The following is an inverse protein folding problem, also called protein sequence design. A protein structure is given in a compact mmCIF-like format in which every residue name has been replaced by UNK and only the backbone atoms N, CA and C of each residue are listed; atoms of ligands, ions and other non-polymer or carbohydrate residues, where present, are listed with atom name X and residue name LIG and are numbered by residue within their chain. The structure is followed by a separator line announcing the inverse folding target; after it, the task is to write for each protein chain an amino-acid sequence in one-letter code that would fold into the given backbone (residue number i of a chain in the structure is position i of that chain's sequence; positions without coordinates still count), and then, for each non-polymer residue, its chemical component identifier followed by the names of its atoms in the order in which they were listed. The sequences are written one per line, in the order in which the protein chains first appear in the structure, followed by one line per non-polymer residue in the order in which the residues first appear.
data_IF_365584821943
#
_entry.id   IF_365584821943
#
_cell.length_a   1.000
_cell.length_b   1.000
_cell.length_c   1.000
_cell.angle_alpha   90.00
_cell.angle_beta   90.00
_cell.angle_gamma   90.00
#
_symmetry.space_group_name_H-M   'P 1'
#
loop_
_entity.id
_entity.type
_entity.pdbx_description
1 polymer ?
#
# COMPACT_ATOMS: atom_id res chain seq x y z
N UNK A 1 -36.83 84.93 15.64
CA UNK A 1 -37.77 85.60 14.38
C UNK A 1 -36.76 85.36 13.43
N UNK A 2 -36.86 84.08 12.81
CA UNK A 2 -35.77 84.64 11.45
C UNK A 2 -36.89 83.22 10.30
N UNK A 3 -37.30 84.13 9.36
CA UNK A 3 -37.88 83.65 8.23
C UNK A 3 -37.02 83.32 7.14
N UNK A 4 -36.03 82.03 7.14
CA UNK A 4 -35.85 82.00 5.95
C UNK A 4 -36.38 81.88 4.62
N UNK A 5 -36.52 82.76 4.00
CA UNK A 5 -36.84 82.65 2.30
C UNK A 5 -36.62 82.01 1.33
N UNK A 6 -37.35 80.64 1.75
CA UNK A 6 -37.54 79.80 0.48
C UNK A 6 -37.65 80.20 -0.85
N UNK A 7 -36.56 81.09 -1.79
CA UNK A 7 -36.97 81.42 -3.03
C UNK A 7 -37.65 80.17 -3.66
N UNK A 8 -38.92 80.31 -4.13
CA UNK A 8 -39.45 79.33 -5.42
C UNK A 8 -38.36 78.91 -6.48
N UNK A 9 -38.29 77.72 -6.44
CA UNK A 9 -37.72 76.61 -7.73
C UNK A 9 -37.72 77.35 -9.00
N UNK A 10 -37.47 77.49 -10.43
CA UNK A 10 -37.87 77.85 -11.43
C UNK A 10 -38.93 77.00 -11.27
N UNK A 11 -39.67 77.42 -12.02
CA UNK A 11 -41.01 76.53 -12.95
C UNK A 11 -40.10 75.27 -13.96
N UNK A 12 -39.16 75.28 -14.64
CA UNK A 12 -38.33 74.66 -15.54
C UNK A 12 -37.99 73.35 -14.21
N UNK A 13 -37.72 73.85 -13.30
CA UNK A 13 -36.56 72.76 -11.85
C UNK A 13 -37.70 71.99 -11.46
N UNK A 14 -38.99 72.58 -11.55
CA UNK A 14 -40.01 71.81 -10.43
C UNK A 14 -40.73 71.13 -11.33
N UNK A 15 -40.57 71.37 -12.54
CA UNK A 15 -41.64 70.07 -14.12
C UNK A 15 -40.31 69.08 -14.13
N UNK A 16 -38.84 69.46 -14.00
CA UNK A 16 -37.90 68.64 -13.66
C UNK A 16 -38.10 67.64 -12.89
N UNK A 17 -38.25 67.97 -11.41
CA UNK A 17 -38.16 67.18 -10.12
C UNK A 17 -39.65 66.37 -10.21
N UNK A 18 -40.62 66.89 -10.85
CA UNK A 18 -41.68 66.23 -10.55
C UNK A 18 -41.87 65.15 -11.33
N UNK A 19 -41.17 65.64 -12.75
CA UNK A 19 -41.30 64.09 -13.66
C UNK A 19 -39.92 63.15 -13.36
N UNK A 20 -39.03 63.73 -12.82
CA UNK A 20 -38.24 63.10 -12.27
C UNK A 20 -38.46 62.40 -11.46
N UNK A 21 -39.55 62.33 -9.81
CA UNK A 21 -40.49 61.86 -8.91
C UNK A 21 -41.05 60.48 -9.59
N UNK A 22 -41.68 60.77 -11.15
CA UNK A 22 -42.87 60.02 -11.46
C UNK A 22 -42.31 58.93 -12.51
N UNK A 23 -40.28 59.23 -12.99
CA UNK A 23 -39.85 58.09 -13.74
C UNK A 23 -39.22 57.37 -12.76
N UNK A 24 -38.74 58.44 -11.29
CA UNK A 24 -37.89 57.30 -10.10
C UNK A 24 -38.96 56.12 -9.74
N UNK A 25 -39.92 55.95 -9.43
CA UNK A 25 -41.15 54.70 -9.63
C UNK A 25 -40.43 54.13 -10.68
N UNK A 26 -41.07 54.54 -11.89
CA UNK A 26 -40.30 53.44 -13.18
C UNK A 26 -38.87 52.87 -12.91
N UNK A 27 -38.01 53.65 -12.82
CA UNK A 27 -37.00 53.24 -13.07
C UNK A 27 -36.34 52.55 -11.73
N UNK A 28 -36.60 52.42 -9.91
CA UNK A 28 -36.46 51.50 -9.56
C UNK A 28 -37.50 50.78 -9.33
N UNK A 29 -38.72 50.68 -10.06
CA UNK A 29 -39.23 48.90 -10.89
C UNK A 29 -38.44 48.39 -11.53
N UNK A 30 -37.87 49.03 -12.64
CA UNK A 30 -37.38 48.22 -13.72
C UNK A 30 -36.30 47.75 -13.57
N UNK A 31 -35.26 48.79 -12.04
CA UNK A 31 -33.89 47.92 -11.92
C UNK A 31 -34.01 46.73 -10.59
N UNK A 32 -35.37 46.81 -10.06
CA UNK A 32 -36.08 45.90 -9.14
C UNK A 32 -36.41 44.87 -9.94
N UNK A 33 -36.57 45.15 -10.92
CA UNK A 33 -37.22 43.64 -11.70
C UNK A 33 -35.89 43.35 -12.66
N UNK A 34 -34.69 44.11 -13.35
CA UNK A 34 -33.71 43.77 -13.21
C UNK A 34 -32.70 42.98 -12.61
N UNK A 35 -32.71 43.22 -11.10
CA UNK A 35 -31.82 42.44 -10.18
C UNK A 35 -32.79 41.13 -9.83
N UNK A 36 -34.18 41.47 -9.74
CA UNK A 36 -34.87 40.27 -9.94
C UNK A 36 -34.32 39.32 -10.75
N UNK A 37 -34.71 39.35 -11.94
CA UNK A 37 -34.04 39.05 -13.45
C UNK A 37 -32.74 37.96 -13.20
N UNK A 38 -31.62 39.11 -12.67
CA UNK A 38 -30.21 38.78 -12.90
C UNK A 38 -30.00 37.43 -11.55
N UNK A 39 -30.85 37.68 -10.07
CA UNK A 39 -31.12 36.29 -9.20
C UNK A 39 -31.76 35.66 -9.63
N UNK A 40 -32.50 35.33 -10.73
CA UNK A 40 -33.22 34.09 -11.18
C UNK A 40 -32.38 33.33 -11.30
N UNK A 41 -31.46 33.49 -11.69
CA UNK A 41 -30.68 32.51 -13.06
C UNK A 41 -29.01 31.97 -11.47
N UNK A 42 -28.36 31.06 -11.59
CA UNK A 42 -27.73 30.43 -11.39
C UNK A 42 -26.69 29.73 -12.53
N UNK A 43 -25.21 29.41 -12.26
CA UNK A 43 -24.45 28.69 -12.90
C UNK A 43 -23.95 27.61 -12.22
N UNK A 44 -24.06 26.18 -12.77
CA UNK A 44 -23.21 25.16 -12.00
C UNK A 44 -22.31 24.80 -12.77
N UNK A 45 -20.97 24.31 -11.84
CA UNK A 45 -19.74 24.04 -12.16
C UNK A 45 -19.16 22.42 -12.41
N UNK A 46 -18.95 21.92 -13.10
CA UNK A 46 -18.60 20.58 -13.22
C UNK A 46 -18.09 20.03 -11.67
N UNK A 47 -18.25 18.79 -11.18
CA UNK A 47 -18.14 18.17 -10.43
C UNK A 47 -18.64 18.39 -9.02
N UNK A 48 -19.63 19.19 -9.12
CA UNK A 48 -20.71 19.50 -8.35
C UNK A 48 -22.23 18.85 -8.40
N UNK A 49 -22.81 18.47 -7.82
CA UNK A 49 -24.46 18.44 -7.71
C UNK A 49 -25.01 19.40 -7.10
N UNK A 50 -26.11 20.18 -8.02
CA UNK A 50 -27.14 21.25 -7.31
C UNK A 50 -28.51 20.69 -7.48
N UNK A 51 -28.69 21.00 -6.18
CA UNK A 51 -30.22 20.50 -5.71
C UNK A 51 -31.01 21.64 -5.26
N UNK A 52 -32.16 22.25 -6.32
CA UNK A 52 -32.56 23.62 -6.28
C UNK A 52 -33.92 23.07 -5.47
N UNK A 53 -34.10 23.38 -3.85
CA UNK A 53 -35.25 23.47 -3.34
C UNK A 53 -36.73 24.19 -4.03
N UNK A 54 -37.64 24.47 -4.33
CA UNK A 54 -38.44 25.55 -4.46
C UNK A 54 -40.01 25.30 -3.61
N UNK A 55 -39.52 26.51 -2.40
CA UNK A 55 -40.59 26.53 -1.44
C UNK A 55 -42.00 27.08 -1.93
N UNK A 56 -41.82 27.59 -3.20
CA UNK A 56 -43.19 28.31 -3.48
C UNK A 56 -44.07 26.94 -4.32
N UNK A 57 -43.46 25.72 -5.01
CA UNK A 57 -44.24 24.91 -5.47
C UNK A 57 -43.70 23.29 -4.78
N UNK A 58 -42.95 23.59 -3.54
CA UNK A 58 -42.16 22.52 -3.14
C UNK A 58 -41.84 21.09 -4.14
N UNK A 59 -41.32 21.62 -5.15
CA UNK A 59 -40.60 21.10 -5.90
C UNK A 59 -38.87 20.97 -5.63
N UNK A 60 -38.70 19.82 -6.25
CA UNK A 60 -36.75 19.44 -5.65
C UNK A 60 -36.82 19.05 -7.30
N UNK A 61 -35.85 20.19 -7.51
CA UNK A 61 -35.23 19.75 -9.12
C UNK A 61 -33.76 19.52 -9.24
N UNK A 62 -33.00 18.31 -9.45
CA UNK A 62 -31.14 18.13 -9.45
C UNK A 62 -30.58 18.66 -11.40
N UNK A 63 -29.64 19.56 -10.70
CA UNK A 63 -28.66 19.76 -12.02
C UNK A 63 -27.28 19.06 -11.79
N UNK A 64 -27.06 18.36 -12.64
CA UNK A 64 -25.51 17.60 -12.75
C UNK A 64 -24.58 17.93 -13.55
N UNK A 65 -25.34 18.71 -14.44
CA UNK A 65 -24.17 19.09 -15.67
C UNK A 65 -23.78 20.53 -15.27
N UNK A 66 -22.94 21.25 -15.88
CA UNK A 66 -22.66 22.41 -16.09
C UNK A 66 -23.74 23.05 -17.19
N UNK A 67 -23.49 24.59 -16.65
CA UNK A 67 -24.55 25.14 -17.58
C UNK A 67 -25.41 26.45 -16.48
N UNK A 68 -25.97 27.22 -17.00
CA UNK A 68 -26.86 28.19 -16.27
C UNK A 68 -28.37 27.80 -16.28
N UNK A 69 -28.89 27.72 -15.16
CA UNK A 69 -30.44 27.36 -14.48
C UNK A 69 -31.01 28.15 -14.01
N UNK A 70 -32.53 28.49 -14.12
CA UNK A 70 -33.22 29.34 -13.91
C UNK A 70 -33.72 28.53 -12.12
N UNK A 71 -34.01 29.84 -10.85
CA UNK A 71 -34.69 29.64 -9.93
C UNK A 71 -35.77 30.10 -9.85
N UNK A 72 -36.63 30.17 -8.88
CA UNK A 72 -37.25 31.10 -8.41
C UNK A 72 -36.69 32.17 -7.93
N UNK A 73 -36.36 33.56 -7.53
CA UNK A 73 -35.84 34.15 -6.56
C UNK A 73 -36.19 34.43 -5.56
N UNK A 74 -35.73 34.72 -4.32
CA UNK A 74 -36.23 34.38 -2.54
C UNK A 74 -37.42 32.97 -2.78
N UNK A 75 -37.69 32.45 -3.03
CA UNK A 75 -38.32 31.05 -2.70
C UNK A 75 -37.69 29.27 -3.56
N UNK A 76 -36.23 29.74 -4.41
CA UNK A 76 -36.11 28.62 -4.28
C UNK A 76 -34.54 28.40 -3.56
N UNK A 77 -34.26 27.85 -2.50
CA UNK A 77 -32.85 27.61 -2.06
C UNK A 77 -31.83 26.39 -2.88
N UNK A 78 -30.66 26.55 -3.16
CA UNK A 78 -29.66 25.99 -3.88
C UNK A 78 -28.60 25.59 -2.71
N UNK A 79 -28.80 24.33 -3.14
CA UNK A 79 -28.06 23.09 -2.11
C UNK A 79 -26.76 22.65 -3.13
N UNK A 80 -25.41 23.06 -2.54
CA UNK A 80 -24.40 21.99 -3.74
C UNK A 80 -23.85 20.85 -2.59
N UNK A 81 -23.46 20.11 -3.38
CA UNK A 81 -23.37 18.70 -3.37
C UNK A 81 -21.98 18.59 -4.36
N UNK A 82 -20.86 18.13 -3.41
CA UNK A 82 -19.31 17.71 -3.96
C UNK A 82 -19.57 16.20 -4.65
N UNK A 83 -19.44 15.89 -6.00
CA UNK A 83 -19.82 14.75 -6.42
C UNK A 83 -18.72 13.65 -6.22
N UNK A 84 -17.54 13.90 -5.50
CA UNK A 84 -16.24 13.71 -4.91
C UNK A 84 -16.40 13.88 -3.79
N UNK A 85 -16.04 12.83 -2.50
CA UNK A 85 -16.02 13.18 -1.02
C UNK A 85 -14.51 12.07 -0.59
N UNK A 86 -14.02 13.23 0.00
CA UNK A 86 -12.54 12.45 0.27
C UNK A 86 -12.97 12.16 1.71
N UNK A 87 -13.16 11.58 3.04
CA UNK A 87 -12.83 11.38 4.46
C UNK A 87 -11.87 11.24 4.73
N UNK A 88 -10.87 11.70 5.56
CA UNK A 88 -9.25 11.51 5.97
C UNK A 88 -9.69 11.33 7.58
N UNK A 89 -9.49 9.81 7.98
CA UNK A 89 -9.43 9.55 9.44
C UNK A 89 -7.89 9.63 9.79
N UNK A 90 -7.00 10.44 10.56
CA UNK A 90 -5.50 10.41 10.55
C UNK A 90 -5.18 12.16 11.32
N UNK A 91 -4.06 11.77 11.87
CA UNK A 91 -3.34 12.94 12.25
C UNK A 91 -2.57 13.10 10.96
N UNK A 92 -2.45 14.47 11.42
CA UNK A 92 -1.58 15.09 10.11
C UNK A 92 -0.17 15.01 10.67
N UNK A 93 0.71 14.17 11.37
CA UNK A 93 1.78 13.89 11.93
C UNK A 93 2.95 14.29 10.58
N UNK A 94 2.78 14.38 9.16
CA UNK A 94 3.48 13.48 8.44
C UNK A 94 3.81 14.72 7.51
N UNK A 95 3.08 15.68 7.79
CA UNK A 95 3.21 16.81 6.83
C UNK A 95 2.31 16.66 5.17
N UNK A 96 2.24 15.76 4.80
CA UNK A 96 1.22 15.52 3.73
C UNK A 96 -0.30 15.83 3.83
N UNK A 97 -0.34 17.35 3.29
CA UNK A 97 -1.38 18.02 3.00
C UNK A 97 -2.36 16.92 1.63
N UNK A 98 -3.18 16.19 2.67
CA UNK A 98 -4.05 15.36 1.91
C UNK A 98 -5.34 16.46 1.98
N UNK A 99 -6.01 16.93 0.52
CA UNK A 99 -7.03 17.78 0.23
C UNK A 99 -8.37 16.82 0.23
N UNK A 100 -8.46 16.84 1.73
CA UNK A 100 -9.91 15.84 2.57
C UNK A 100 -11.21 17.11 2.36
N UNK A 101 -11.94 16.49 2.11
CA UNK A 101 -13.27 17.28 2.62
C UNK A 101 -13.35 17.49 3.85
N UNK A 102 -13.38 16.27 4.75
CA UNK A 102 -12.96 16.68 6.27
C UNK A 102 -11.84 16.14 6.79
N UNK A 103 -11.39 16.39 7.56
CA UNK A 103 -10.40 15.18 8.16
C UNK A 103 -10.75 15.36 10.02
N UNK A 104 -10.59 13.93 10.27
CA UNK A 104 -10.73 13.49 11.35
C UNK A 104 -9.74 12.56 12.41
N UNK A 105 -10.37 12.41 13.50
CA UNK A 105 -9.28 11.42 14.36
C UNK A 105 -8.88 9.87 13.66
N UNK A 106 -8.13 9.49 13.83
CA UNK A 106 -7.67 8.08 13.77
C UNK A 106 -9.20 7.34 14.28
N UNK A 107 -9.87 6.33 13.38
CA UNK A 107 -10.43 5.48 14.14
C UNK A 107 -9.89 4.49 15.20
N UNK A 108 -11.17 4.47 16.20
CA UNK A 108 -10.71 3.70 17.05
C UNK A 108 -11.04 2.61 16.54
N UNK A 109 -10.27 1.01 17.04
CA UNK A 109 -11.05 -0.09 16.78
C UNK A 109 -10.80 -1.52 17.92
N UNK A 110 -11.66 -2.07 18.24
CA UNK A 110 -11.14 -3.46 19.44
C UNK A 110 -11.17 -4.61 18.42
N UNK A 111 -9.92 -5.57 18.51
CA UNK A 111 -10.36 -6.42 18.17
C UNK A 111 -11.15 -8.14 18.83
N UNK A 112 -11.05 -9.00 18.00
CA UNK A 112 -11.67 -10.00 18.60
C UNK A 112 -11.14 -10.24 20.44
N UNK A 113 -9.93 -10.33 20.63
CA UNK A 113 -9.05 -10.81 21.49
C UNK A 113 -9.01 -9.31 22.61
N UNK A 114 -10.08 -8.38 22.23
CA UNK A 114 -10.11 -7.14 23.15
C UNK A 114 -8.54 -6.47 23.22
N UNK A 115 -7.94 -6.09 22.29
CA UNK A 115 -7.04 -5.32 22.10
C UNK A 115 -7.26 -4.07 21.90
N UNK A 116 -6.65 -2.77 21.59
CA UNK A 116 -7.44 -1.40 20.74
C UNK A 116 -6.09 -1.13 19.71
N UNK A 117 -6.58 -0.22 18.82
CA UNK A 117 -5.76 0.31 17.94
C UNK A 117 -6.35 1.31 17.28
N UNK A 118 -5.65 2.11 16.83
CA UNK A 118 -5.77 3.33 16.22
C UNK A 118 -5.29 2.98 14.73
N UNK A 119 -6.45 3.28 14.32
CA UNK A 119 -6.17 3.31 12.25
C UNK A 119 -6.72 4.07 11.79
N UNK A 120 -5.18 5.01 11.19
CA UNK A 120 -5.81 6.03 10.11
C UNK A 120 -6.16 5.40 8.76
N UNK A 121 -7.08 6.08 8.29
CA UNK A 121 -7.72 5.66 6.95
C UNK A 121 -8.31 6.75 6.36
N UNK A 122 -8.26 6.36 4.59
CA UNK A 122 -8.84 7.57 4.27
C UNK A 122 -10.00 6.70 2.99
N UNK A 123 -10.67 7.30 3.08
CA UNK A 123 -12.38 7.01 2.39
C UNK A 123 -12.63 7.99 0.96
N UNK A 124 -13.06 7.26 0.16
CA UNK A 124 -13.14 8.29 -1.15
C UNK A 124 -14.36 7.98 -1.66
N UNK A 125 -15.35 8.69 -1.51
CA UNK A 125 -16.87 8.29 -1.67
C UNK A 125 -17.59 8.82 -3.25
N UNK A 126 -18.63 8.52 -3.95
CA UNK A 126 -19.07 9.41 -5.36
C UNK A 126 -20.46 9.33 -5.11
N UNK A 127 -20.55 10.41 -4.92
CA UNK A 127 -22.54 10.73 -5.33
C UNK A 127 -23.25 9.80 -6.30
N UNK A 128 -24.20 9.66 -6.59
CA UNK A 128 -25.21 9.33 -7.60
C UNK A 128 -25.00 10.00 -8.92
N UNK A 129 -24.89 9.83 -9.51
CA UNK A 129 -25.67 10.43 -10.88
C UNK A 129 -27.39 10.62 -11.26
N UNK A 130 -28.13 9.49 -10.52
CA UNK A 130 -29.21 9.42 -10.75
C UNK A 130 -30.28 10.47 -9.65
N UNK A 131 -30.91 11.42 -10.53
CA UNK A 131 -31.46 12.20 -9.86
C UNK A 131 -32.71 11.98 -8.97
N UNK A 132 -33.50 10.69 -8.94
CA UNK A 132 -34.31 10.37 -7.56
C UNK A 132 -33.06 9.92 -6.25
N UNK A 133 -32.29 9.30 -6.71
CA UNK A 133 -31.31 9.33 -5.44
C UNK A 133 -30.97 9.95 -5.08
N UNK A 134 -30.76 11.39 -5.31
CA UNK A 134 -30.24 12.64 -5.11
C UNK A 134 -31.40 12.91 -4.04
N UNK A 135 -32.61 13.42 -4.83
CA UNK A 135 -33.74 13.80 -3.94
C UNK A 135 -33.92 13.22 -2.92
N UNK A 136 -33.93 11.73 -3.00
CA UNK A 136 -34.33 10.76 -1.90
C UNK A 136 -33.47 11.35 -0.59
N UNK A 137 -32.18 11.01 -0.66
CA UNK A 137 -30.99 11.53 0.06
C UNK A 137 -31.19 13.24 0.42
N UNK A 138 -31.94 14.24 -0.14
CA UNK A 138 -31.12 15.73 -0.06
C UNK A 138 -32.75 15.80 0.91
N UNK A 139 -33.63 14.30 0.71
CA UNK A 139 -35.25 14.68 1.57
C UNK A 139 -34.84 14.28 3.31
N UNK A 140 -33.88 13.28 3.02
CA UNK A 140 -33.24 12.96 4.74
C UNK A 140 -32.75 13.77 5.20
N UNK A 141 -31.13 14.09 4.58
CA UNK A 141 -29.86 14.83 5.37
C UNK A 141 -30.25 16.49 4.78
N UNK A 142 -30.69 16.70 4.03
CA UNK A 142 -31.01 18.08 3.97
C UNK A 142 -29.62 19.32 3.47
N UNK A 143 -28.66 18.69 3.77
CA UNK A 143 -27.26 19.54 3.85
C UNK A 143 -26.31 18.26 3.26
N UNK A 144 -25.50 19.09 2.63
CA UNK A 144 -23.72 18.52 2.64
C UNK A 144 -23.25 17.80 3.73
N UNK A 145 -23.24 18.92 4.96
CA UNK A 145 -22.44 18.25 5.93
C UNK A 145 -23.08 17.85 6.79
N UNK A 146 -24.58 17.40 7.12
CA UNK A 146 -25.58 16.76 7.60
C UNK A 146 -25.01 15.34 6.73
N UNK A 147 -25.15 15.29 5.04
CA UNK A 147 -24.69 13.92 5.09
C UNK A 147 -23.61 13.25 5.33
N UNK A 148 -22.74 13.97 5.10
CA UNK A 148 -21.00 13.63 5.68
C UNK A 148 -20.95 13.50 7.45
N UNK A 149 -21.14 13.90 7.80
CA UNK A 149 -21.71 13.64 9.99
C UNK A 149 -22.63 12.60 9.63
N UNK A 150 -23.62 12.35 9.01
CA UNK A 150 -24.20 11.83 10.02
C UNK A 150 -24.63 10.44 9.07
N UNK A 151 -24.01 10.31 8.12
CA UNK A 151 -23.91 9.27 7.32
C UNK A 151 -22.81 8.44 6.49
N UNK A 152 -21.73 9.08 5.94
CA UNK A 152 -20.65 8.96 5.67
C UNK A 152 -19.68 8.38 6.69
N UNK A 153 -19.42 9.46 7.52
CA UNK A 153 -18.33 8.90 8.83
C UNK A 153 -18.93 8.30 9.61
N UNK A 154 -20.25 8.17 10.15
CA UNK A 154 -20.70 7.30 10.72
C UNK A 154 -20.64 5.72 9.94
N UNK A 155 -20.73 5.56 9.10
CA UNK A 155 -20.63 4.38 8.10
C UNK A 155 -19.07 3.79 7.85
N UNK A 156 -18.47 4.57 7.47
CA UNK A 156 -17.14 4.67 7.30
C UNK A 156 -16.70 3.59 8.44
N UNK A 157 -16.74 4.42 10.10
CA UNK A 157 -16.48 4.10 11.33
C UNK A 157 -16.95 3.15 12.16
N UNK A 158 -18.64 2.81 11.25
CA UNK A 158 -18.78 1.37 11.81
C UNK A 158 -18.31 0.52 10.99
N UNK A 159 -18.36 0.54 9.89
CA UNK A 159 -17.93 -0.71 9.29
C UNK A 159 -16.22 -1.61 9.46
N UNK A 160 -15.43 0.26 9.70
CA UNK A 160 -14.21 0.20 10.03
C UNK A 160 -13.74 -1.19 11.37
N UNK A 161 -14.33 -0.63 12.64
CA UNK A 161 -14.75 -1.08 13.99
C UNK A 161 -15.32 -2.53 14.03
N UNK A 162 -16.70 -2.61 13.02
CA UNK A 162 -17.24 -4.45 12.82
C UNK A 162 -16.08 -5.25 11.74
N UNK A 163 -15.26 -4.25 11.21
CA UNK A 163 -14.50 -5.51 10.04
C UNK A 163 -13.18 -5.68 11.16
N UNK A 164 -12.93 -4.70 12.40
CA UNK A 164 -11.94 -4.88 13.18
C UNK A 164 -12.02 -6.14 14.14
N UNK A 165 -13.66 -6.38 14.08
CA UNK A 165 -13.82 -7.26 15.26
C UNK A 165 -13.87 -8.85 14.85
N UNK A 166 -13.36 -8.86 13.68
CA UNK A 166 -13.05 -10.13 13.19
C UNK A 166 -11.67 -11.15 12.90
N UNK A 167 -10.86 -10.02 13.63
CA UNK A 167 -9.33 -10.00 13.22
C UNK A 167 -9.19 -9.83 15.10
N UNK A 168 -7.85 -10.88 15.58
CA UNK A 168 -7.54 -10.60 16.26
C UNK A 168 -6.17 -9.88 16.13
N UNK A 169 -5.94 -9.08 17.53
CA UNK A 169 -4.51 -7.61 17.52
C UNK A 169 -3.66 -8.23 16.79
N UNK A 170 -2.43 -9.37 16.78
CA UNK A 170 -1.86 -10.16 16.57
C UNK A 170 -1.81 -10.62 14.93
N UNK A 171 -3.16 -10.98 14.72
CA UNK A 171 -3.34 -11.62 13.06
C UNK A 171 -3.00 -10.27 12.36
N UNK A 172 -3.77 -9.23 12.55
CA UNK A 172 -3.81 -7.75 12.55
C UNK A 172 -2.55 -7.58 11.50
N UNK A 173 -1.55 -7.18 12.84
CA UNK A 173 -0.12 -6.93 12.88
C UNK A 173 0.45 -7.79 12.34
N UNK A 174 0.57 -9.22 12.60
CA UNK A 174 1.49 -9.97 11.91
C UNK A 174 1.31 -10.78 10.27
N UNK A 175 0.50 -9.44 9.58
CA UNK A 175 0.47 -9.55 8.08
C UNK A 175 -1.23 -9.41 7.63
N UNK A 176 -1.86 -9.34 8.60
CA UNK A 176 -3.53 -9.07 7.94
C UNK A 176 -4.24 -7.98 7.50
N UNK A 177 -3.10 -6.86 7.47
CA UNK A 177 -3.84 -5.01 6.94
C UNK A 177 -4.16 -5.77 5.40
N UNK A 178 -3.50 -6.07 4.76
CA UNK A 178 -4.04 -6.64 3.36
C UNK A 178 -5.46 -7.34 3.22
N UNK A 179 -5.27 -8.02 3.98
CA UNK A 179 -6.95 -9.27 4.00
C UNK A 179 -7.96 -7.94 4.52
N UNK A 180 -7.40 -7.55 5.55
CA UNK A 180 -8.54 -6.52 6.06
C UNK A 180 -8.98 -5.03 5.42
N UNK A 181 -8.05 -4.98 4.86
CA UNK A 181 -8.45 -4.03 3.56
C UNK A 181 -9.14 -4.01 2.54
N UNK A 182 -9.23 -5.02 2.19
CA UNK A 182 -9.91 -5.64 1.13
C UNK A 182 -11.72 -6.00 1.73
N UNK A 183 -11.34 -6.96 2.78
CA UNK A 183 -12.71 -6.91 3.95
C UNK A 183 -13.59 -5.93 4.04
N UNK A 184 -12.36 -4.57 4.54
CA UNK A 184 -13.15 -3.51 4.74
C UNK A 184 -13.57 -2.65 3.31
N UNK A 185 -13.10 -2.86 2.79
CA UNK A 185 -13.23 -2.06 1.31
C UNK A 185 -15.08 -2.94 0.72
N UNK A 186 -14.76 -4.09 0.82
CA UNK A 186 -16.14 -4.98 0.23
C UNK A 186 -17.09 -4.61 0.90
N UNK A 187 -17.10 -4.75 2.17
CA UNK A 187 -18.11 -4.20 3.39
C UNK A 187 -18.60 -3.22 3.41
N UNK A 188 -17.94 -2.12 2.60
CA UNK A 188 -18.49 -0.37 2.68
C UNK A 188 -19.07 -0.75 1.33
N UNK A 189 -18.98 -1.58 0.43
CA UNK A 189 -19.29 -1.15 -0.96
C UNK A 189 -20.50 -2.06 -0.60
N UNK A 190 -20.73 -3.11 -0.06
CA UNK A 190 -21.64 -3.89 -0.62
C UNK A 190 -22.22 -4.10 0.72
N UNK A 191 -22.20 -3.87 2.19
CA UNK A 191 -22.63 -4.30 2.99
C UNK A 191 -22.16 -5.36 4.04
N UNK A 192 -22.25 -5.07 5.66
CA UNK A 192 -21.43 -5.88 6.51
C UNK A 192 -21.75 -7.29 6.01
N UNK A 193 -20.87 -8.14 7.00
CA UNK A 193 -21.35 -9.29 6.69
C UNK A 193 -22.11 -9.20 7.77
N UNK A 194 -23.24 -10.52 8.27
CA UNK A 194 -23.92 -10.84 9.38
C UNK A 194 -22.54 -11.75 9.71
N UNK A 195 -21.84 -11.81 11.15
CA UNK A 195 -21.39 -12.41 12.15
C UNK A 195 -22.01 -12.94 12.91
N UNK A 196 -21.43 -14.41 13.36
CA UNK A 196 -21.94 -14.83 14.76
C UNK A 196 -20.56 -15.03 15.72
N UNK A 197 -20.61 -14.80 17.17
CA UNK A 197 -19.78 -15.45 17.72
C UNK A 197 -19.41 -16.36 18.20
N UNK A 198 -18.28 -16.89 17.71
CA UNK A 198 -17.98 -18.75 17.63
C UNK A 198 -16.66 -18.64 18.42
N UNK A 199 -16.25 -20.10 19.37
CA UNK A 199 -14.96 -19.93 20.43
C UNK A 199 -14.35 -21.34 19.00
N UNK A 200 -13.52 -20.58 18.52
CA UNK A 200 -12.16 -21.22 17.17
C UNK A 200 -10.71 -21.46 18.04
N UNK A 201 -10.84 -22.45 17.53
CA UNK A 201 -8.99 -23.07 18.04
C UNK A 201 -8.18 -22.37 17.00
N UNK A 202 -7.21 -21.46 17.53
CA UNK A 202 -6.16 -21.00 17.03
C UNK A 202 -5.01 -21.57 17.46
N UNK A 203 -4.63 -22.26 16.86
CA UNK A 203 -3.23 -22.92 16.99
C UNK A 203 -1.87 -21.44 17.90
N UNK A 204 -1.89 -21.74 18.31
CA UNK A 204 -0.53 -20.65 19.11
C UNK A 204 0.52 -21.68 19.24
N UNK A 205 1.65 -21.50 18.62
CA UNK A 205 2.99 -22.30 18.69
C UNK A 205 3.20 -21.45 19.89
N UNK A 206 3.43 -22.17 20.74
CA UNK A 206 3.46 -21.98 22.14
C UNK A 206 5.17 -22.06 22.39
N UNK A 207 5.66 -21.00 22.33
CA UNK A 207 6.98 -20.95 22.67
C UNK A 207 7.74 -21.17 24.03
N UNK A 208 7.16 -21.42 24.77
CA UNK A 208 7.65 -21.94 25.98
C UNK A 208 7.75 -23.08 26.06
N UNK A 209 7.00 -24.28 25.28
CA UNK A 209 7.60 -25.45 25.66
C UNK A 209 8.81 -26.28 25.35
N UNK A 210 9.94 -25.13 24.90
CA UNK A 210 11.41 -25.88 25.34
C UNK A 210 12.45 -26.00 26.38
N UNK A 211 11.79 -25.92 27.02
CA UNK A 211 12.76 -26.24 28.52
C UNK A 211 12.19 -27.78 29.22
N UNK A 212 11.76 -29.01 28.38
CA UNK A 212 11.69 -30.00 29.05
C UNK A 212 12.67 -31.16 28.56
N UNK A 213 13.67 -31.68 29.41
CA UNK A 213 15.21 -32.59 28.93
C UNK A 213 14.56 -33.87 28.64
N UNK A 214 13.21 -34.08 27.96
CA UNK A 214 13.23 -35.73 27.58
C UNK A 214 12.82 -35.91 25.84
N UNK A 215 13.65 -36.50 25.65
CA UNK A 215 13.88 -36.94 23.94
C UNK A 215 12.72 -37.20 23.01
N UNK A 216 11.50 -36.67 23.40
CA UNK A 216 10.66 -36.15 22.56
C UNK A 216 10.35 -35.15 21.68
N UNK A 217 11.66 -34.65 21.19
CA UNK A 217 11.31 -33.62 20.45
C UNK A 217 10.69 -32.62 19.00
N UNK A 218 9.93 -34.18 18.99
CA UNK A 218 9.04 -34.04 17.62
C UNK A 218 7.40 -33.41 17.76
N UNK A 219 7.39 -33.56 19.03
CA UNK A 219 5.66 -33.17 19.67
C UNK A 219 5.70 -31.88 20.16
N UNK A 220 5.93 -30.82 18.88
CA UNK A 220 5.26 -29.50 19.12
C UNK A 220 4.15 -29.59 19.47
N UNK A 221 3.84 -29.48 21.05
CA UNK A 221 2.75 -28.98 21.52
C UNK A 221 2.20 -27.90 21.16
N UNK A 222 0.72 -28.26 19.83
CA UNK A 222 0.61 -27.06 19.57
C UNK A 222 -0.77 -27.09 20.51
N UNK A 223 -0.46 -26.23 21.71
CA UNK A 223 -1.35 -25.50 22.78
C UNK A 223 -2.56 -24.98 21.63
N UNK A 224 -3.97 -25.74 21.70
CA UNK A 224 -4.76 -25.00 21.01
C UNK A 224 -5.41 -24.08 21.97
N UNK A 225 -5.62 -22.68 21.86
CA UNK A 225 -6.12 -21.91 22.08
C UNK A 225 -7.24 -21.50 21.98
N UNK A 226 -8.78 -21.27 22.49
CA UNK A 226 -10.08 -21.15 22.25
C UNK A 226 -9.71 -19.87 22.42
N UNK A 227 -10.01 -18.93 21.27
CA UNK A 227 -10.78 -17.37 20.85
C UNK A 227 -11.93 -17.23 20.37
N UNK A 228 -12.46 -16.32 21.06
CA UNK A 228 -14.09 -16.27 20.58
C UNK A 228 -13.70 -15.14 19.67
N UNK A 229 -14.16 -15.59 18.22
CA UNK A 229 -13.98 -14.58 16.96
C UNK A 229 -15.47 -14.74 16.62
N UNK A 230 -15.30 -13.34 15.79
CA UNK A 230 -16.75 -13.35 14.71
C UNK A 230 -16.81 -13.91 13.62
N UNK A 231 -17.31 -14.84 13.07
CA UNK A 231 -16.66 -15.57 11.94
C UNK A 231 -18.22 -15.23 10.82
N UNK A 232 -17.78 -15.19 9.69
CA UNK A 232 -18.98 -14.73 8.91
C UNK A 232 -20.02 -16.06 8.61
N UNK A 233 -21.08 -15.84 8.65
CA UNK A 233 -22.15 -16.41 8.19
C UNK A 233 -22.52 -16.22 6.48
N UNK A 234 -22.64 -18.02 6.22
CA UNK A 234 -22.28 -18.25 5.26
C UNK A 234 -24.11 -18.27 4.59
N UNK A 235 -24.44 -18.27 3.33
CA UNK A 235 -25.54 -19.15 3.23
C UNK A 235 -25.51 -20.48 2.54
N UNK A 236 -26.84 -20.93 1.82
CA UNK A 236 -26.38 -22.50 1.61
C UNK A 236 -26.01 -22.88 0.39
N UNK A 237 -25.72 -21.14 -0.26
CA UNK A 237 -24.71 -20.92 -1.65
C UNK A 237 -23.44 -20.49 -1.39
N UNK A 238 -23.14 -20.71 -0.06
CA UNK A 238 -21.25 -20.47 0.43
C UNK A 238 -21.41 -18.90 0.33
N UNK A 239 -21.94 -18.43 0.03
CA UNK A 239 -22.07 -16.42 -0.38
C UNK A 239 -22.38 -16.22 1.32
N UNK A 240 -21.44 -15.02 1.35
CA UNK A 240 -21.36 -14.14 2.89
C UNK A 240 -23.03 -13.56 3.19
N UNK A 241 -23.61 -14.02 4.22
CA UNK A 241 -24.83 -13.06 4.53
C UNK A 241 -24.34 -11.91 4.68
N UNK A 242 -25.18 -10.61 4.38
CA UNK A 242 -24.55 -8.90 4.41
C UNK A 242 -26.30 -8.58 5.04
N UNK A 243 -25.89 -7.17 5.34
CA UNK A 243 -26.65 -6.63 6.16
C UNK A 243 -26.78 -5.36 5.10
N UNK A 244 -28.06 -4.77 4.83
CA UNK A 244 -28.47 -3.58 3.48
C UNK A 244 -27.53 -2.57 3.93
N UNK A 245 -26.89 -2.70 3.00
CA UNK A 245 -25.55 -1.46 2.96
C UNK A 245 -26.62 0.34 3.26
N UNK A 246 -26.36 0.88 3.55
CA UNK A 246 -26.97 2.43 3.97
C UNK A 246 -26.81 2.89 2.53
N UNK A 247 -25.09 2.96 2.33
CA UNK A 247 -24.79 3.85 1.25
C UNK A 247 -25.73 3.61 -0.40
N UNK A 248 -26.04 2.10 -0.64
CA UNK A 248 -26.98 1.63 -2.00
C UNK A 248 -28.32 2.45 -2.06
N UNK A 249 -28.55 2.92 -0.91
CA UNK A 249 -29.88 3.53 -0.91
C UNK A 249 -30.16 4.34 -1.57
N UNK A 250 -29.07 5.81 -1.27
CA UNK A 250 -28.97 6.67 -1.90
C UNK A 250 -27.68 6.35 -3.49
N UNK A 251 -27.30 5.28 -3.87
CA UNK A 251 -26.40 4.72 -4.81
C UNK A 251 -25.55 5.55 -4.74
N UNK A 252 -24.37 6.03 -3.35
CA UNK A 252 -23.39 6.43 -2.74
C UNK A 252 -22.56 5.45 -2.93
N UNK A 253 -21.07 5.96 -4.59
CA UNK A 253 -20.30 4.20 -4.39
C UNK A 253 -18.91 4.45 -3.68
N UNK A 254 -18.39 3.58 -3.40
CA UNK A 254 -16.65 3.53 -2.69
C UNK A 254 -16.09 3.32 -3.71
N UNK A 255 -15.30 4.33 -4.10
CA UNK A 255 -13.98 4.48 -4.90
C UNK A 255 -12.63 4.02 -4.72
N UNK A 256 -12.37 4.20 -3.09
CA UNK A 256 -11.04 3.80 -2.38
C UNK A 256 -11.25 3.82 -1.16
N UNK A 257 -10.70 2.91 -0.82
CA UNK A 257 -10.18 2.88 0.87
C UNK A 257 -8.61 2.31 1.08
N UNK A 258 -7.76 3.68 1.41
CA UNK A 258 -6.33 3.57 1.96
C UNK A 258 -6.17 3.21 3.71
N UNK A 259 -5.41 2.71 3.90
CA UNK A 259 -5.19 2.35 5.13
C UNK A 259 -3.79 3.02 5.24
N UNK A 260 -3.55 3.86 6.26
CA UNK A 260 -2.15 3.92 6.68
C UNK A 260 -1.70 3.22 7.61
N UNK A 261 -0.52 3.44 8.15
CA UNK A 261 0.39 2.82 9.30
C UNK A 261 -0.76 2.61 10.36
N UNK A 262 -1.31 1.47 11.03
CA UNK A 262 -2.00 1.55 12.09
C UNK A 262 -0.71 1.54 13.19
N UNK A 263 -1.72 2.34 14.37
CA UNK A 263 -1.11 2.40 15.87
C UNK A 263 -1.49 1.14 16.96
N UNK A 264 -0.70 0.52 17.49
CA UNK A 264 -1.53 -0.69 17.85
C UNK A 264 -1.38 0.34 19.58
N UNK A 265 -2.38 -0.18 20.66
CA UNK A 265 -2.39 0.39 22.19
C UNK A 265 -1.18 -0.56 22.84
N UNK A 266 -0.30 0.80 23.46
CA UNK A 266 1.02 0.58 24.25
C UNK A 266 0.99 -0.69 24.73
N UNK A 267 0.32 -1.84 25.60
CA UNK A 267 0.16 -3.38 25.66
C UNK A 267 0.15 -4.40 24.81
N UNK A 268 -0.23 -4.19 23.27
CA UNK A 268 -0.32 -4.22 22.57
C UNK A 268 0.93 -4.56 21.71
N UNK A 269 1.00 -3.57 21.56
CA UNK A 269 2.85 -3.06 21.00
C UNK A 269 3.72 -3.94 22.00
N UNK A 270 3.71 -4.13 23.51
CA UNK A 270 4.79 -4.42 24.21
C UNK A 270 4.87 -6.35 23.96
N UNK A 271 3.11 -6.28 23.76
CA UNK A 271 3.48 -8.02 23.74
C UNK A 271 3.73 -8.55 22.30
N UNK A 272 3.58 -7.50 21.47
CA UNK A 272 4.16 -8.06 19.85
C UNK A 272 5.67 -8.11 19.85
N UNK A 273 6.41 -6.81 21.21
CA UNK A 273 7.83 -6.62 20.89
C UNK A 273 8.14 -7.68 21.64
N UNK A 274 7.72 -8.35 22.91
CA UNK A 274 8.27 -9.49 23.55
C UNK A 274 8.07 -10.83 22.85
N UNK A 275 6.87 -10.82 22.35
CA UNK A 275 6.51 -12.24 21.27
C UNK A 275 7.89 -12.30 20.12
N UNK A 276 8.36 -10.91 19.44
CA UNK A 276 9.24 -10.81 18.45
C UNK A 276 10.48 -11.49 19.14
N UNK A 277 11.10 -10.83 20.33
CA UNK A 277 12.19 -10.88 20.88
C UNK A 277 12.20 -12.78 21.37
N UNK A 278 11.00 -13.33 22.08
CA UNK A 278 10.98 -14.65 22.21
C UNK A 278 11.16 -15.25 20.67
N UNK A 279 11.15 -14.91 19.65
CA UNK A 279 11.11 -15.81 18.38
C UNK A 279 12.68 -15.49 17.77
N UNK A 280 13.31 -14.51 18.26
CA UNK A 280 14.45 -14.15 17.80
C UNK A 280 15.58 -15.09 18.74
N UNK A 281 15.40 -15.55 20.14
CA UNK A 281 15.91 -15.96 21.07
C UNK A 281 15.33 -17.38 20.48
N UNK A 282 14.73 -17.90 20.32
CA UNK A 282 14.52 -19.48 19.81
C UNK A 282 15.30 -19.52 18.36
N UNK A 283 15.16 -18.69 17.33
CA UNK A 283 15.93 -19.13 16.35
C UNK A 283 17.22 -18.84 16.84
N UNK A 284 17.79 -18.10 17.53
CA UNK A 284 19.31 -18.17 17.78
C UNK A 284 19.19 -19.09 18.77
N UNK A 285 18.71 -19.65 19.60
CA UNK A 285 18.76 -21.47 20.25
C UNK A 285 18.72 -22.23 19.38
N UNK A 286 17.66 -22.78 18.59
CA UNK A 286 18.55 -23.65 17.27
C UNK A 286 19.30 -23.75 16.80
N UNK A 287 19.24 -22.49 16.77
CA UNK A 287 20.94 -22.23 15.26
C UNK A 287 22.28 -23.00 16.27
N UNK A 288 22.32 -22.65 17.78
CA UNK A 288 23.22 -23.13 18.77
C UNK A 288 23.10 -24.12 18.81
N UNK A 289 21.96 -24.60 19.16
CA UNK A 289 21.75 -26.18 19.02
C UNK A 289 21.81 -27.15 17.80
N UNK A 290 22.02 -26.56 17.18
CA UNK A 290 22.41 -27.05 15.40
C UNK A 290 23.69 -27.37 14.97
N UNK A 291 24.23 -26.02 15.32
CA UNK A 291 25.80 -25.85 15.54
C UNK A 291 27.15 -26.85 16.28
N UNK A 292 26.11 -26.64 17.45
CA UNK A 292 26.53 -27.67 18.57
C UNK A 292 26.64 -29.14 18.36
N UNK A 293 25.71 -29.66 17.92
CA UNK A 293 25.18 -31.28 17.39
C UNK A 293 26.12 -31.35 15.78
N UNK A 294 26.54 -30.72 15.10
CA UNK A 294 27.24 -30.64 13.89
C UNK A 294 28.88 -30.41 14.63
N UNK A 295 29.13 -29.84 15.64
CA UNK A 295 30.56 -29.81 16.24
C UNK A 295 30.81 -31.06 16.95
N UNK A 296 29.69 -31.70 17.86
CA UNK A 296 29.64 -32.73 18.53
C UNK A 296 29.41 -34.35 17.16
N UNK A 297 28.97 -33.96 16.08
CA UNK A 297 29.15 -34.52 14.80
C UNK A 297 30.17 -34.98 14.53
N UNK A 298 31.47 -33.77 14.22
CA UNK A 298 32.12 -33.67 13.81
C UNK A 298 33.06 -34.38 14.80
N UNK A 299 33.50 -33.59 15.85
CA UNK A 299 34.20 -34.57 17.06
C UNK A 299 34.08 -36.31 16.96
N UNK A 300 33.17 -36.55 17.03
CA UNK A 300 32.59 -38.05 16.92
C UNK A 300 33.29 -38.83 15.48
N UNK A 301 33.47 -37.97 14.67
CA UNK A 301 34.05 -38.28 13.37
C UNK A 301 35.75 -38.33 13.45
N UNK A 302 36.02 -37.09 14.25
CA UNK A 302 37.22 -37.02 13.88
C UNK A 302 38.19 -38.40 15.36
N UNK A 303 37.40 -38.49 16.10
CA UNK A 303 38.07 -39.51 17.20
C UNK A 303 37.86 -41.01 16.82
N UNK A 304 36.67 -40.95 15.62
CA UNK A 304 36.50 -42.47 14.70
C UNK A 304 37.75 -42.81 13.86
N UNK A 305 38.41 -41.20 12.63
CA UNK A 305 39.24 -41.46 12.16
C UNK A 305 40.45 -41.76 13.03
N UNK A 306 41.14 -40.92 13.68
CA UNK A 306 41.77 -41.34 14.75
C UNK A 306 42.19 -42.73 15.77
N UNK A 307 40.89 -42.95 15.55
CA UNK A 307 40.60 -44.80 16.15
C UNK A 307 40.99 -45.59 15.00
N UNK A 308 40.71 -45.30 13.82
CA UNK A 308 40.78 -46.03 12.53
C UNK A 308 42.32 -46.28 12.16
N UNK A 309 42.95 -44.82 12.33
CA UNK A 309 44.63 -44.63 12.14
C UNK A 309 45.46 -45.26 13.45
N UNK A 310 45.06 -45.38 14.30
CA UNK A 310 45.37 -46.03 15.66
C UNK A 310 45.61 -47.30 15.34
N UNK A 311 44.10 -48.19 15.06
CA UNK A 311 44.29 -49.11 14.15
C UNK A 311 45.33 -49.68 13.44
N UNK A 312 44.81 -49.08 12.46
CA UNK A 312 45.97 -49.06 11.26
C UNK A 312 47.35 -49.28 11.47
N UNK A 313 48.17 -48.48 12.12
CA UNK A 313 49.44 -48.15 12.65
C UNK A 313 49.57 -49.21 13.57
N UNK A 314 48.56 -49.82 14.70
CA UNK A 314 48.85 -50.91 15.10
C UNK A 314 49.06 -52.15 14.54
N UNK A 315 48.07 -52.14 13.36
CA UNK A 315 48.08 -53.28 12.50
C UNK A 315 49.37 -53.55 11.13
N UNK A 316 49.93 -52.27 10.76
CA UNK A 316 51.08 -51.66 10.11
C UNK A 316 52.30 -52.16 11.45
N UNK A 317 52.20 -51.60 12.71
CA UNK A 317 53.35 -51.94 13.41
C UNK A 317 53.59 -53.49 13.46
N UNK A 318 51.92 -54.48 13.58
CA UNK A 318 51.84 -55.69 13.84
C UNK A 318 52.70 -57.08 12.48
N UNK A 319 52.16 -56.31 11.06
CA UNK A 319 52.47 -56.49 10.49
C UNK A 319 53.99 -56.30 9.62
N UNK A 320 54.86 -54.67 9.88
CA UNK A 320 56.12 -54.87 9.57
C UNK A 320 57.08 -55.42 10.37
N UNK A 321 56.23 -56.13 12.05
CA UNK A 321 56.86 -57.41 12.91
C UNK A 321 57.01 -58.43 12.14
N UNK A 322 55.57 -58.91 11.45
CA UNK A 322 55.64 -59.92 10.63
C UNK A 322 56.67 -60.01 9.41
N UNK A 323 56.75 -59.13 9.20
CA UNK A 323 57.27 -59.07 7.57
C UNK A 323 59.10 -58.93 7.95
N UNK A 324 59.53 -58.61 8.69
CA UNK A 324 61.20 -58.45 9.14
C UNK A 324 61.38 -59.85 9.72
N UNK A 325 60.36 -61.36 9.93
CA UNK A 325 60.47 -62.02 9.71
C UNK A 325 60.12 -63.45 8.70
N UNK A 326 59.51 -62.68 7.46
CA UNK A 326 59.87 -63.38 6.23
C UNK A 326 59.84 -62.39 4.83
N UNK A 327 60.86 -62.00 5.13
CA UNK A 327 61.39 -60.71 3.81
C UNK A 327 61.82 -61.36 2.47
N UNK A 328 61.57 -62.04 2.37
CA UNK A 328 61.86 -62.30 0.69
C UNK A 328 60.95 -63.15 -0.02
N UNK A 329 60.28 -63.58 0.30
CA UNK A 329 59.18 -64.10 -1.04
C UNK A 329 57.61 -63.55 -0.32
N UNK A 330 57.70 -62.92 0.15
CA UNK A 330 56.01 -61.74 0.22
C UNK A 330 55.67 -60.41 -0.40
N UNK A 331 57.19 -59.86 -0.74
CA UNK A 331 57.23 -58.61 -0.89
C UNK A 331 56.36 -58.35 -2.56
N UNK A 332 56.67 -59.35 -3.34
CA UNK A 332 55.78 -59.06 -4.76
C UNK A 332 54.42 -59.20 -4.97
N UNK A 333 53.90 -60.42 -3.96
CA UNK A 333 52.33 -60.32 -3.27
C UNK A 333 51.49 -59.08 -2.83
N UNK A 334 52.61 -58.86 -1.69
CA UNK A 334 51.97 -57.36 -0.58
C UNK A 334 52.08 -56.06 -2.06
N UNK A 335 52.79 -55.98 -2.65
CA UNK A 335 52.50 -54.78 -3.43
C UNK A 335 51.38 -54.85 -4.47
N UNK A 336 51.36 -55.88 -4.85
CA UNK A 336 50.00 -55.42 -6.09
C UNK A 336 48.79 -55.55 -5.38
N UNK A 337 48.49 -56.50 -3.70
CA UNK A 337 47.36 -56.07 -3.22
C UNK A 337 47.06 -54.86 -2.85
N UNK A 338 48.07 -54.02 -1.99
CA UNK A 338 48.44 -52.57 -1.70
C UNK A 338 47.89 -51.76 -2.90
N UNK A 339 48.37 -51.75 -3.89
CA UNK A 339 47.46 -51.26 -5.50
C UNK A 339 46.29 -51.47 -5.53
N UNK A 340 45.61 -52.49 -5.15
CA UNK A 340 44.16 -52.97 -5.29
C UNK A 340 43.40 -52.12 -4.51
N UNK A 341 44.08 -52.23 -3.01
CA UNK A 341 43.03 -51.69 -1.76
C UNK A 341 43.56 -49.98 -1.85
N UNK A 342 44.01 -49.41 -2.26
CA UNK A 342 44.26 -48.33 -3.00
C UNK A 342 43.34 -47.58 -3.82
N UNK A 343 43.01 -48.38 -5.51
CA UNK A 343 42.20 -47.86 -6.21
C UNK A 343 40.58 -48.41 -5.76
N UNK A 344 40.66 -48.80 -4.77
CA UNK A 344 39.36 -49.73 -3.89
C UNK A 344 38.94 -48.24 -3.17
N UNK A 345 39.69 -48.08 -2.59
CA UNK A 345 39.70 -46.64 -1.40
C UNK A 345 39.77 -45.32 -2.30
N UNK A 346 40.38 -45.14 -3.45
CA UNK A 346 40.50 -43.82 -4.61
C UNK A 346 38.68 -43.82 -5.09
N UNK A 347 38.53 -45.31 -5.22
CA UNK A 347 37.09 -45.12 -5.86
C UNK A 347 36.02 -44.85 -4.80
N UNK A 348 36.16 -45.64 -3.67
CA UNK A 348 35.09 -45.60 -2.51
C UNK A 348 35.03 -43.38 -2.22
N UNK A 349 36.20 -43.12 -2.38
CA UNK A 349 36.27 -41.52 -1.78
C UNK A 349 35.98 -41.24 -2.78
N UNK A 350 36.03 -41.00 -4.06
CA UNK A 350 35.37 -40.00 -5.51
C UNK A 350 33.92 -40.79 -5.51
N UNK A 351 33.79 -41.70 -4.62
CA UNK A 351 32.10 -42.08 -4.59
C UNK A 351 31.23 -41.03 -3.57
N UNK A 352 31.97 -41.05 -2.19
CA UNK A 352 31.78 -40.51 -1.26
C UNK A 352 31.75 -38.58 -1.87
N UNK A 353 32.38 -38.17 -2.34
CA UNK A 353 32.66 -36.35 -2.99
C UNK A 353 31.37 -36.36 -4.02
N UNK A 354 31.41 -37.16 -4.98
CA UNK A 354 30.31 -37.45 -5.86
C UNK A 354 28.71 -37.34 -4.96
N UNK A 355 28.30 -38.08 -4.06
CA UNK A 355 27.41 -38.33 -3.03
C UNK A 355 27.26 -36.62 -2.84
N UNK A 356 28.44 -36.33 -1.71
CA UNK A 356 28.21 -34.89 -1.22
C UNK A 356 28.05 -33.61 -1.99
N UNK A 357 28.78 -33.75 -3.45
CA UNK A 357 28.69 -32.81 -4.72
C UNK A 357 27.08 -33.05 -5.17
N UNK A 358 26.40 -34.14 -4.86
CA UNK A 358 24.61 -34.35 -5.26
C UNK A 358 23.89 -33.63 -4.05
N UNK A 359 24.56 -33.72 -3.32
CA UNK A 359 23.68 -33.29 -2.21
C UNK A 359 23.36 -31.48 -2.08
N UNK A 360 24.77 -31.36 -2.63
CA UNK A 360 25.47 -29.87 -2.25
C UNK A 360 24.53 -29.14 -3.65
N UNK A 361 24.77 -29.87 -4.98
CA UNK A 361 23.89 -29.32 -5.78
C UNK A 361 22.71 -29.56 -5.89
N UNK A 362 22.04 -30.49 -4.92
CA UNK A 362 20.80 -30.70 -4.81
C UNK A 362 19.91 -29.49 -4.42
N UNK A 363 20.43 -29.05 -3.19
CA UNK A 363 20.08 -28.48 -2.22
C UNK A 363 20.15 -26.64 -2.90
N UNK A 364 21.12 -26.39 -3.54
CA UNK A 364 21.68 -25.41 -4.88
C UNK A 364 19.99 -24.55 -5.93
N UNK A 365 20.04 -26.70 -6.42
CA UNK A 365 18.64 -26.20 -7.29
C UNK A 365 17.50 -25.91 -6.21
N UNK A 366 17.17 -26.33 -5.35
CA UNK A 366 15.92 -26.06 -4.47
C UNK A 366 16.07 -24.36 -4.02
N UNK A 367 16.68 -24.28 -3.75
CA UNK A 367 17.35 -22.52 -3.34
C UNK A 367 17.21 -21.86 -4.43
N UNK A 368 17.74 -22.60 -5.95
CA UNK A 368 17.79 -21.67 -6.71
C UNK A 368 15.72 -21.86 -7.50
N UNK A 369 15.06 -22.81 -7.44
CA UNK A 369 14.16 -22.72 -7.93
C UNK A 369 12.96 -22.06 -6.51
N UNK A 370 13.39 -22.23 -5.33
CA UNK A 370 12.44 -20.84 -4.63
C UNK A 370 13.03 -19.17 -4.93
N UNK A 371 14.11 -19.16 -5.15
CA UNK A 371 14.43 -18.00 -5.97
C UNK A 371 13.65 -17.60 -6.94
N UNK A 372 13.66 -18.41 -8.29
CA UNK A 372 12.99 -18.61 -9.20
C UNK A 372 11.19 -18.28 -9.24
N UNK A 373 11.06 -18.92 -8.30
CA UNK A 373 9.33 -18.63 -7.43
C UNK A 373 9.33 -17.35 -7.02
N UNK A 374 10.32 -17.32 -6.34
CA UNK A 374 10.80 -15.64 -5.83
C UNK A 374 10.45 -14.57 -6.58
N UNK A 375 11.19 -14.82 -7.89
CA UNK A 375 11.32 -13.94 -9.06
C UNK A 375 10.51 -14.33 -10.17
N UNK A 376 9.59 -14.98 -9.77
CA UNK A 376 8.00 -15.11 -10.53
C UNK A 376 6.97 -14.44 -10.17
N UNK A 377 6.86 -14.41 -8.55
CA UNK A 377 6.11 -13.44 -7.88
C UNK A 377 6.19 -12.00 -7.82
N UNK A 378 7.65 -11.77 -7.75
CA UNK A 378 8.41 -10.60 -7.80
C UNK A 378 7.41 -9.90 -9.46
N UNK A 379 7.59 -10.34 -10.42
CA UNK A 379 7.92 -10.27 -12.09
C UNK A 379 6.07 -10.37 -12.19
N UNK A 380 5.20 -10.74 -11.57
CA UNK A 380 3.96 -10.60 -11.81
C UNK A 380 3.37 -9.56 -10.63
N UNK A 381 3.65 -9.26 -9.70
CA UNK A 381 3.72 -8.24 -9.19
C UNK A 381 3.91 -6.73 -9.40
N UNK A 382 5.19 -6.59 -10.66
CA UNK A 382 5.94 -5.68 -11.31
C UNK A 382 4.65 -5.54 -12.26
N UNK A 383 4.24 -6.38 -12.91
CA UNK A 383 3.42 -6.32 -14.32
C UNK A 383 1.83 -6.23 -13.88
N UNK A 384 1.31 -6.39 -12.63
CA UNK A 384 0.13 -6.05 -12.23
C UNK A 384 -0.04 -4.68 -11.65
N UNK A 385 1.83 -4.17 -11.25
CA UNK A 385 2.03 -2.19 -11.18
C UNK A 385 1.77 -1.52 -12.22
N UNK A 386 2.50 -2.45 -13.17
CA UNK A 386 2.78 -2.09 -14.56
C UNK A 386 1.36 -1.85 -15.65
N UNK A 387 0.55 -2.80 -14.68
CA UNK A 387 -0.67 -2.77 -15.82
C UNK A 387 -1.17 -1.94 -15.34
N UNK A 388 -1.63 -1.60 -13.76
CA UNK A 388 -2.28 -0.82 -13.45
C UNK A 388 -1.76 0.59 -13.58
N UNK A 389 -0.71 1.34 -13.40
CA UNK A 389 -0.28 2.23 -14.21
C UNK A 389 -0.56 2.76 -15.18
N UNK A 390 -0.42 1.84 -16.53
CA UNK A 390 -0.73 1.73 -17.76
C UNK A 390 -2.47 2.17 -17.85
N UNK A 391 -3.25 1.56 -17.43
CA UNK A 391 -4.75 1.99 -16.85
C UNK A 391 -4.34 3.14 -16.15
N UNK A 392 -3.88 3.60 -15.46
CA UNK A 392 -4.13 4.97 -15.33
C UNK A 392 -3.41 6.20 -16.21
N UNK A 393 -2.71 6.04 -16.97
CA UNK A 393 -1.99 6.54 -17.70
C UNK A 393 -2.58 6.78 -19.10
N UNK A 394 -3.56 5.35 -19.68
CA UNK A 394 -4.46 5.40 -20.18
C UNK A 394 -5.49 6.61 -20.25
N UNK A 395 -5.96 6.28 -19.04
CA UNK A 395 -7.07 7.51 -18.48
C UNK A 395 -6.90 8.92 -18.26
N UNK A 396 -5.14 9.06 -17.88
CA UNK A 396 -4.80 10.37 -18.20
C UNK A 396 -4.81 10.76 -19.67
N UNK A 397 -4.40 9.59 -20.08
CA UNK A 397 -4.17 10.04 -22.02
C UNK A 397 -5.82 10.71 -22.76
N UNK A 398 -6.24 9.44 -22.32
CA UNK A 398 -7.76 10.11 -22.55
C UNK A 398 -8.43 11.18 -22.16
N UNK A 399 -8.30 11.52 -20.51
CA UNK A 399 -8.30 13.18 -20.13
C UNK A 399 -8.04 14.04 -20.92
N UNK A 400 -6.68 13.83 -21.23
CA UNK A 400 -5.62 15.00 -21.80
C UNK A 400 -5.98 15.36 -23.26
N UNK A 401 -6.78 13.79 -24.04
CA UNK A 401 -7.64 14.06 -25.63
C UNK A 401 -8.59 15.09 -25.47
N UNK A 402 -9.70 14.90 -24.72
CA UNK A 402 -10.98 15.31 -24.03
C UNK A 402 -10.42 17.17 -24.35
N UNK A 403 -9.20 17.61 -23.65
CA UNK A 403 -8.67 18.78 -23.56
C UNK A 403 -7.71 19.43 -24.39
N UNK A 404 -7.65 18.72 -25.61
CA UNK A 404 -6.31 19.15 -26.53
C UNK A 404 -5.79 20.37 -26.55
N UNK A 405 -6.81 21.45 -26.14
CA UNK A 405 -6.14 23.35 -26.83
C UNK A 405 -5.66 23.31 -25.41
N UNK A 406 -5.78 22.99 -24.17
CA UNK A 406 -5.00 23.59 -22.93
C UNK A 406 -4.01 22.14 -22.48
N UNK A 407 -3.79 21.32 -23.11
CA UNK A 407 -2.86 20.13 -23.04
C UNK A 407 -1.46 21.04 -23.83
N UNK A 408 -1.68 21.56 -25.27
CA UNK A 408 -0.62 21.65 -26.15
C UNK A 408 -0.39 23.39 -25.56
N UNK A 409 -1.14 24.10 -25.03
CA UNK A 409 -0.60 25.07 -23.95
C UNK A 409 0.11 24.93 -23.05
N UNK A 410 -0.20 23.74 -22.18
CA UNK A 410 0.55 23.49 -20.72
C UNK A 410 1.87 23.04 -20.91
N UNK A 411 1.88 21.91 -22.53
CA UNK A 411 3.13 21.43 -22.79
C UNK A 411 3.92 22.41 -23.24
N UNK A 412 3.31 23.58 -23.89
CA UNK A 412 4.81 25.02 -24.37
C UNK A 412 4.75 25.71 -23.16
N UNK A 413 4.24 25.52 -22.34
CA UNK A 413 4.60 26.14 -20.97
C UNK A 413 5.67 25.35 -20.32
N UNK A 414 5.44 24.22 -20.06
CA UNK A 414 6.70 23.16 -19.42
C UNK A 414 7.43 23.07 -20.32
N UNK A 415 7.51 23.30 -21.15
CA UNK A 415 8.76 22.99 -22.32
C UNK A 415 9.68 24.45 -22.11
N UNK A 416 8.91 25.81 -22.21
CA UNK A 416 9.41 27.11 -22.08
C UNK A 416 9.95 27.15 -20.71
N UNK A 417 9.40 26.69 -19.39
CA UNK A 417 10.02 26.13 -18.35
C UNK A 417 10.95 25.65 -18.01
N UNK A 418 11.13 24.63 -18.47
CA UNK A 418 12.51 23.54 -18.18
C UNK A 418 13.43 23.96 -20.02
N UNK A 419 13.03 24.61 -20.87
CA UNK A 419 14.54 24.72 -21.81
C UNK A 419 14.88 26.21 -21.26
N UNK A 420 14.08 27.64 -21.62
CA UNK A 420 15.23 28.54 -21.05
C UNK A 420 15.51 28.93 -19.99
N UNK A 421 15.67 28.17 -18.66
CA UNK A 421 16.79 28.12 -17.48
C UNK A 421 18.06 26.95 -18.04
N UNK A 422 17.47 25.80 -18.80
CA UNK A 422 18.62 25.19 -18.98
C UNK A 422 19.73 25.89 -20.33
N UNK A 423 19.16 26.22 -21.12
CA UNK A 423 19.88 27.16 -22.21
C UNK A 423 20.81 28.24 -21.71
N UNK A 424 20.18 28.66 -20.13
CA UNK A 424 20.88 29.97 -19.85
C UNK A 424 22.57 29.43 -18.97
N UNK A 425 22.27 28.30 -18.20
CA UNK A 425 23.29 27.96 -17.28
C UNK A 425 24.22 26.78 -18.61
N UNK A 426 23.91 26.01 -19.55
CA UNK A 426 24.79 25.60 -20.67
C UNK A 426 25.76 26.14 -20.81
N UNK A 427 26.69 27.02 -20.31
CA UNK A 427 28.11 26.58 -20.99
C UNK A 427 28.60 25.66 -21.24
N UNK A 428 28.35 25.03 -22.96
CA UNK A 428 29.42 24.18 -23.18
C UNK A 428 30.55 24.40 -23.34
N UNK A 429 31.17 24.34 -22.59
CA UNK A 429 32.99 24.16 -22.82
C UNK A 429 33.70 22.79 -23.16
N UNK A 430 34.20 23.42 -24.62
CA UNK A 430 34.57 22.28 -25.84
C UNK A 430 35.80 22.04 -25.15
N UNK A 431 36.41 20.65 -24.54
CA UNK A 431 37.75 20.42 -24.74
C UNK A 431 38.28 20.58 -25.96
N UNK A 432 39.43 20.99 -26.54
CA UNK A 432 40.13 21.01 -27.15
C UNK A 432 41.28 20.51 -27.51
N UNK A 433 41.09 19.45 -27.48
CA UNK A 433 41.87 18.33 -27.58
C UNK A 433 41.14 17.29 -28.69
N UNK A 434 41.24 17.57 -29.57
CA UNK A 434 41.07 16.44 -30.69
C UNK A 434 42.73 16.06 -31.41
N UNK A 435 43.09 14.92 -31.02
CA UNK A 435 44.20 13.89 -31.41
C UNK A 435 43.63 12.66 -32.46
N UNK A 436 42.98 13.28 -33.46
CA UNK A 436 42.47 11.82 -34.32
C UNK A 436 43.56 11.34 -35.30
N UNK A 437 43.84 10.01 -35.22
CA UNK A 437 44.44 9.35 -35.90
C UNK A 437 43.15 8.64 -37.04
N UNK A 438 43.07 8.55 -38.01
CA UNK A 438 42.19 7.87 -38.73
C UNK A 438 41.99 6.42 -38.45
N UNK A 439 41.03 6.10 -38.27
CA UNK A 439 39.67 5.36 -38.74
C UNK A 439 38.28 5.26 -38.31
N UNK A 440 37.57 5.39 -39.52
CA UNK A 440 36.00 5.85 -39.36
C UNK A 440 35.04 4.68 -38.78
N UNK A 441 34.67 5.14 -37.33
CA UNK A 441 33.51 4.53 -36.94
C UNK A 441 32.40 5.58 -35.83
N UNK A 442 31.24 5.64 -36.22
CA UNK A 442 30.42 6.93 -35.55
C UNK A 442 30.88 6.36 -34.56
N UNK A 443 31.12 6.68 -32.78
CA UNK A 443 30.70 6.27 -31.84
C UNK A 443 29.96 7.11 -31.32
N UNK A 444 28.52 6.60 -30.97
CA UNK A 444 27.17 6.93 -31.29
C UNK A 444 28.08 7.57 -29.26
N UNK A 445 27.66 9.06 -29.08
CA UNK A 445 27.02 9.55 -27.73
C UNK A 445 26.48 9.25 -26.52
N UNK A 446 26.25 8.14 -26.45
CA UNK A 446 25.54 7.46 -25.67
C UNK A 446 26.36 6.33 -24.84
N UNK A 447 27.50 5.76 -25.86
CA UNK A 447 28.34 4.88 -25.16
C UNK A 447 29.64 5.50 -24.63
N UNK A 448 29.56 6.90 -24.71
CA UNK A 448 30.69 7.59 -23.69
C UNK A 448 29.92 8.02 -22.62
N UNK A 449 28.74 8.41 -21.90
CA UNK A 449 28.47 8.29 -21.03
C UNK A 449 28.11 6.86 -19.98
N UNK A 450 27.80 6.26 -20.78
CA UNK A 450 27.36 5.00 -20.40
C UNK A 450 29.00 4.51 -19.23
N UNK A 451 30.41 4.54 -20.04
CA UNK A 451 31.22 4.38 -19.78
C UNK A 451 31.87 5.36 -18.86
N UNK A 452 31.38 5.96 -18.67
CA UNK A 452 31.73 7.25 -17.55
C UNK A 452 30.73 6.81 -16.33
N UNK A 453 29.59 6.69 -16.23
CA UNK A 453 28.77 6.30 -14.83
C UNK A 453 29.34 5.07 -14.66
N UNK A 454 29.66 3.83 -15.26
CA UNK A 454 30.21 2.54 -14.63
C UNK A 454 31.84 2.59 -14.00
N UNK A 455 32.96 3.62 -14.40
CA UNK A 455 33.66 4.21 -13.91
C UNK A 455 33.63 5.01 -12.29
N UNK A 456 32.31 5.53 -12.61
CA UNK A 456 32.31 6.04 -11.27
C UNK A 456 31.33 5.10 -10.17
N UNK A 457 30.71 4.16 -10.20
CA UNK A 457 30.26 3.52 -9.80
C UNK A 457 31.47 2.05 -9.18
N UNK A 458 32.54 1.82 -10.02
CA UNK A 458 34.06 1.20 -10.02
C UNK A 458 34.35 1.95 -8.69
N UNK A 459 34.69 3.43 -8.77
CA UNK A 459 35.40 4.05 -7.53
C UNK A 459 35.03 4.38 -6.69
N UNK A 460 33.71 4.45 -6.54
CA UNK A 460 32.64 4.06 -4.96
C UNK A 460 32.96 2.91 -4.17
N UNK A 461 32.84 2.04 -5.16
CA UNK A 461 33.48 0.20 -4.84
C UNK A 461 34.61 -0.08 -3.93
N UNK A 462 35.54 0.96 -4.64
CA UNK A 462 37.13 0.86 -4.50
C UNK A 462 37.40 1.43 -2.60
N UNK A 463 36.49 2.59 -2.80
CA UNK A 463 36.96 3.70 -1.84
C UNK A 463 36.31 3.01 -0.45
N UNK A 464 35.42 2.04 -0.29
CA UNK A 464 34.42 1.62 0.77
C UNK A 464 35.22 0.35 1.32
N UNK A 465 36.07 -0.33 0.82
CA UNK A 465 36.79 -1.42 1.98
C UNK A 465 37.32 -0.81 2.97
N UNK A 466 36.48 -1.56 4.04
CA UNK A 466 37.00 -1.49 5.49
C UNK A 466 38.12 -1.39 5.85
N UNK A 467 39.05 -0.80 6.45
CA UNK A 467 40.64 -1.25 7.29
C UNK A 467 39.82 -1.77 8.82
N UNK A 468 40.25 -3.36 8.80
CA UNK A 468 40.47 -3.95 10.12
C UNK A 468 39.55 -4.54 10.30
#
# INVERSE_FOLDING_TARGET
MDQSDKKPLPPLLSSLLGNLKQYSLGIIGACAALLIGMSSFFTTELGYTYVVQDTLFGSIRVYTEPGVHFKVPMFSNVYTYNQAMTLNFGNQENGEVIRATRQLNDVEVQFADTYTASIPATFRFKLSADPDKIIAMHREFRSYDNLIDSLLIKNAKNVTVVTATQYTGEEFFQGGLNKFKVQLEDQLQFGLYQTERRQVEVEQTDLAAVSSENDDADRLERKVQLVWKNIILQDKSGQAMRLANPLDSYGIQVRQVTIGRPFPEKRLDELLVKKKDLVAKRITAIQAQETARAEAKTAQLEKEIEKARAIQDAQRAKELAIISKQKEVEMERQQAELEQVRKEKEQAVAVLEKETQLEVATAERDIQKANAEAATYAAKAIREKGLAEAEVAKAHLLAKQAAKDIYMAEIQRDIADVMYPALKETQIKMPEYYVGDGSATPVNSLDVFTSLGAMDQLKKNMTAAPAN
#
